data_IF_035257946235
#
_entry.id   IF_035257946235
#
_cell.length_a   1.000
_cell.length_b   1.000
_cell.length_c   1.000
_cell.angle_alpha   90.00
_cell.angle_beta   90.00
_cell.angle_gamma   90.00
#
_symmetry.space_group_name_H-M   'P 1'
#
loop_
_entity.id
_entity.type
_entity.pdbx_description
1 polymer ?
#
# COMPACT_ATOMS: atom_id res chain seq x y z
N UNK A 1 -25.85 -11.00 20.91
CA UNK A 1 -25.42 -10.92 19.49
C UNK A 1 -23.74 -10.98 19.84
N UNK A 2 -23.30 -12.09 19.32
CA UNK A 2 -22.42 -12.65 19.62
C UNK A 2 -21.22 -11.77 18.62
N UNK A 3 -20.38 -10.84 19.21
CA UNK A 3 -19.41 -9.68 18.92
C UNK A 3 -18.15 -10.54 17.89
N UNK A 4 -17.93 -11.63 18.18
CA UNK A 4 -16.57 -12.52 17.91
C UNK A 4 -16.82 -12.37 16.26
N UNK A 5 -17.25 -12.93 15.63
CA UNK A 5 -17.00 -12.97 14.06
C UNK A 5 -17.09 -11.69 13.30
N UNK A 6 -17.91 -10.48 13.88
CA UNK A 6 -17.88 -9.00 13.12
C UNK A 6 -16.01 -8.70 13.89
N UNK A 7 -15.42 -8.94 15.12
CA UNK A 7 -14.10 -8.86 15.60
C UNK A 7 -12.98 -9.23 14.50
N UNK A 8 -13.45 -10.38 14.52
CA UNK A 8 -12.56 -11.43 13.66
C UNK A 8 -12.29 -10.90 12.12
N UNK A 9 -13.30 -10.99 11.76
CA UNK A 9 -13.70 -10.47 10.22
C UNK A 9 -12.52 -8.59 9.89
N UNK A 10 -12.97 -7.86 11.45
CA UNK A 10 -12.24 -6.65 11.58
C UNK A 10 -10.63 -6.49 11.37
N UNK A 11 -10.35 -7.44 12.45
CA UNK A 11 -8.99 -8.12 12.84
C UNK A 11 -8.30 -8.72 11.45
N UNK A 12 -8.76 -9.47 11.02
CA UNK A 12 -8.60 -10.34 9.41
C UNK A 12 -8.15 -9.01 8.26
N UNK A 13 -9.22 -7.93 8.80
CA UNK A 13 -9.17 -6.37 7.95
C UNK A 13 -8.23 -5.67 7.58
N UNK A 14 -7.87 -5.34 8.75
CA UNK A 14 -6.58 -4.30 9.35
C UNK A 14 -5.48 -4.46 8.52
N UNK A 15 -4.77 -5.67 8.21
CA UNK A 15 -3.65 -5.32 7.44
C UNK A 15 -4.18 -6.55 6.20
N UNK A 16 -3.50 -5.86 4.61
CA UNK A 16 -4.24 -7.42 3.56
C UNK A 16 -2.51 -6.61 2.41
N UNK A 17 -2.56 -7.90 2.37
CA UNK A 17 -1.30 -7.65 0.91
C UNK A 17 -2.80 -7.29 0.02
N UNK A 18 -1.32 -6.48 -1.40
CA UNK A 18 -2.27 -5.99 -2.52
C UNK A 18 -1.44 -5.26 -3.34
N UNK A 19 -2.14 -5.01 -4.67
CA UNK A 19 -1.28 -4.76 -5.56
C UNK A 19 -1.52 -3.11 -6.13
N UNK A 20 -0.96 -2.41 -6.41
CA UNK A 20 -1.54 -1.18 -7.46
C UNK A 20 -2.94 -1.22 -8.46
N UNK A 21 -3.47 -0.85 -8.52
CA UNK A 21 -4.09 -1.51 -9.93
C UNK A 21 -4.84 0.30 -10.87
N UNK A 22 -4.87 1.20 -9.82
CA UNK A 22 -4.63 2.51 -10.15
C UNK A 22 -4.04 3.66 -9.87
N UNK A 23 -3.99 5.06 -10.49
CA UNK A 23 -3.28 5.85 -9.53
C UNK A 23 -3.72 7.01 -10.15
N UNK A 24 -3.85 8.43 -9.29
CA UNK A 24 -4.44 9.57 -9.57
C UNK A 24 -3.10 10.71 -9.31
N UNK A 25 -2.93 11.03 -9.99
CA UNK A 25 -1.73 11.66 -9.20
C UNK A 25 -1.87 13.03 -9.72
N UNK A 26 -3.05 13.39 -9.65
CA UNK A 26 -3.65 14.79 -9.34
C UNK A 26 -3.73 15.48 -7.63
N UNK A 27 -4.75 13.50 -7.32
CA UNK A 27 -5.26 14.18 -5.70
C UNK A 27 -4.26 13.07 -5.19
N UNK A 28 -3.17 12.52 -5.30
CA UNK A 28 -2.68 11.70 -4.51
C UNK A 28 -2.65 10.34 -4.26
N UNK A 29 -3.85 10.17 -4.91
CA UNK A 29 -4.41 8.87 -4.19
C UNK A 29 -4.60 7.42 -5.47
N UNK A 30 -4.74 6.03 -4.86
CA UNK A 30 -4.12 4.88 -5.53
C UNK A 30 -5.51 4.12 -5.02
N UNK A 31 -5.74 2.87 -5.98
CA UNK A 31 -6.60 2.08 -5.98
C UNK A 31 -5.70 0.49 -5.73
N UNK A 32 -6.21 -0.51 -4.81
CA UNK A 32 -5.67 -1.49 -4.45
C UNK A 32 -6.18 -2.49 -4.93
N UNK A 33 -6.08 -3.32 -5.60
CA UNK A 33 -6.72 -5.22 -5.83
C UNK A 33 -5.66 -6.21 -4.54
N UNK A 34 -6.87 -6.75 -3.97
CA UNK A 34 -6.60 -7.01 -2.51
C UNK A 34 -7.37 -8.61 -2.55
N UNK A 35 -6.54 -9.90 -2.57
CA UNK A 35 -7.95 -11.11 -2.98
C UNK A 35 -9.08 -10.58 -3.97
N UNK A 36 -10.41 -10.15 -3.90
CA UNK A 36 -11.72 -10.27 -4.75
C UNK A 36 -11.90 -8.55 -4.54
N UNK A 37 -11.66 -7.70 -3.49
CA UNK A 37 -11.61 -6.30 -3.62
C UNK A 37 -10.74 -5.59 -4.35
N UNK A 38 -11.27 -4.45 -4.83
CA UNK A 38 -10.70 -3.62 -5.36
C UNK A 38 -11.39 -2.23 -4.23
N UNK A 39 -10.10 -1.41 -4.10
CA UNK A 39 -10.30 -0.53 -2.93
C UNK A 39 -11.16 0.91 -3.35
N UNK A 40 -11.96 1.98 -2.65
CA UNK A 40 -12.25 2.87 -2.98
C UNK A 40 -10.79 3.47 -3.55
N UNK A 41 -10.59 4.84 -3.44
CA UNK A 41 -9.92 5.61 -3.56
C UNK A 41 -8.88 5.81 -2.28
N UNK A 42 -7.66 5.71 -2.11
CA UNK A 42 -6.95 5.64 -0.87
C UNK A 42 -5.82 6.73 -0.84
N UNK A 43 -4.95 7.18 0.26
CA UNK A 43 -3.86 7.55 -0.06
C UNK A 43 -2.62 6.68 0.14
N UNK A 44 -1.12 6.92 0.00
CA UNK A 44 -0.36 5.89 0.07
C UNK A 44 0.74 7.20 1.26
N UNK A 45 1.42 6.30 1.55
CA UNK A 45 2.53 6.86 2.58
C UNK A 45 3.56 7.07 1.62
N UNK A 46 3.86 8.43 1.87
CA UNK A 46 5.34 8.76 1.58
C UNK A 46 6.29 8.92 2.66
N UNK A 47 7.59 8.66 2.30
CA UNK A 47 8.38 9.37 3.54
C UNK A 47 8.19 10.58 4.29
N UNK A 48 7.79 11.53 3.79
CA UNK A 48 7.50 12.53 4.23
C UNK A 48 6.42 13.27 3.97
N UNK A 49 5.73 13.50 4.24
CA UNK A 49 4.29 14.42 3.94
C UNK A 49 4.16 15.84 5.24
N UNK A 50 5.04 16.91 5.32
CA UNK A 50 5.22 17.94 5.84
C UNK A 50 5.77 18.87 5.61
N UNK A 51 6.23 19.82 6.08
CA UNK A 51 7.15 20.70 5.46
C UNK A 51 7.87 20.23 4.20
N UNK A 52 8.96 19.45 5.09
CA UNK A 52 9.63 18.35 3.87
C UNK A 52 8.52 17.55 3.25
N UNK A 53 9.04 17.36 1.88
CA UNK A 53 7.72 16.70 1.09
C UNK A 53 8.91 15.68 -0.27
N UNK A 54 8.60 14.47 0.23
CA UNK A 54 9.11 13.66 -0.94
C UNK A 54 7.85 13.15 -2.34
N UNK A 55 8.21 12.90 -3.29
CA UNK A 55 6.96 12.98 -4.10
C UNK A 55 7.58 11.78 -4.90
N UNK A 56 7.48 10.18 -4.94
CA UNK A 56 7.74 8.93 -5.40
C UNK A 56 6.43 8.42 -5.30
N UNK A 57 5.47 8.70 -6.39
CA UNK A 57 4.23 7.54 -6.67
C UNK A 57 4.80 6.12 -6.65
N UNK A 58 3.73 5.56 -6.53
CA UNK A 58 3.75 4.02 -6.24
C UNK A 58 3.33 3.68 -7.83
N UNK A 59 3.94 2.82 -8.80
CA UNK A 59 3.66 2.22 -10.09
C UNK A 59 2.77 1.10 -10.11
N UNK A 60 1.65 1.06 -10.96
CA UNK A 60 0.85 -0.25 -11.23
C UNK A 60 2.03 -1.44 -11.04
N UNK A 61 0.81 -2.30 -10.18
CA UNK A 61 1.64 -4.00 -10.58
C UNK A 61 2.95 -3.80 -9.22
N UNK A 62 2.97 -2.45 -8.76
CA UNK A 62 3.84 -2.58 -7.65
C UNK A 62 3.01 -3.54 -5.86
N UNK A 63 3.28 -4.13 -5.85
CA UNK A 63 3.10 -4.71 -4.34
C UNK A 63 2.88 -4.41 -3.09
N UNK A 64 2.45 -3.80 -2.49
CA UNK A 64 1.38 -3.06 -1.15
C UNK A 64 1.34 -4.08 -0.08
N UNK A 65 1.28 -2.91 1.42
CA UNK A 65 0.52 -3.49 2.11
C UNK A 65 -0.69 -2.37 2.56
N UNK A 66 -1.65 -3.07 2.77
CA UNK A 66 -3.14 -1.97 2.75
C UNK A 66 -3.34 -2.14 4.36
N UNK A 67 -3.27 -0.90 4.63
CA UNK A 67 -3.73 -0.36 6.56
C UNK A 67 -4.93 -0.17 6.50
N UNK A 68 -5.93 -0.82 7.33
CA UNK A 68 -7.35 -0.42 7.30
C UNK A 68 -7.46 -0.28 9.25
N UNK A 69 -7.68 1.03 9.27
CA UNK A 69 -8.23 1.69 10.22
C UNK A 69 -9.68 1.15 11.08
N UNK A 70 -9.67 0.21 11.85
CA UNK A 70 -10.73 -0.23 12.96
C UNK A 70 -11.09 -1.40 11.53
N UNK A 71 -10.29 -1.65 10.75
CA UNK A 71 -10.82 -2.98 9.90
C UNK A 71 -11.51 -2.47 8.88
N UNK A 72 -11.87 -1.51 8.47
CA UNK A 72 -12.24 -0.76 7.36
C UNK A 72 -11.41 -0.11 5.89
N UNK A 73 -11.72 -1.10 5.00
CA UNK A 73 -10.80 -0.76 4.07
C UNK A 73 -11.50 0.53 2.99
N UNK A 74 -12.23 1.15 3.19
CA UNK A 74 -12.65 2.06 2.65
C UNK A 74 -11.78 3.35 3.22
N UNK A 75 -11.29 3.58 4.36
CA UNK A 75 -10.71 4.46 4.75
C UNK A 75 -9.36 4.22 5.25
N UNK A 76 -8.70 3.22 4.69
CA UNK A 76 -7.15 2.43 4.56
C UNK A 76 -6.44 3.82 3.78
N UNK A 77 -5.17 3.71 4.48
CA UNK A 77 -3.76 3.67 3.34
C UNK A 77 -3.14 3.10 2.88
N UNK A 78 -2.27 3.52 2.50
CA UNK A 78 -1.36 2.48 1.14
C UNK A 78 -0.02 2.47 1.61
N UNK A 79 0.94 1.29 2.31
CA UNK A 79 2.00 1.61 2.13
C UNK A 79 3.21 0.32 0.90
N UNK A 80 3.62 1.72 0.06
CA UNK A 80 4.56 0.91 -0.76
C UNK A 80 5.46 0.23 -0.60
N UNK A 81 5.93 -0.56 -1.30
CA UNK A 81 8.27 -0.67 -1.34
C UNK A 81 8.05 -2.41 -0.99
N UNK A 82 7.35 -2.93 -1.48
CA UNK A 82 7.24 -4.87 -1.11
C UNK A 82 7.79 -5.58 -2.46
N UNK A 83 9.28 -5.75 -2.13
CA UNK A 83 9.79 -6.56 -3.77
C UNK A 83 8.98 -7.65 -3.78
N UNK A 84 8.74 -8.26 -5.37
CA UNK A 84 8.23 -8.51 -5.47
C UNK A 84 9.10 -10.14 -6.59
N UNK A 85 8.39 -10.97 -7.04
CA UNK A 85 8.52 -11.55 -8.04
C UNK A 85 9.15 -10.55 -9.25
N UNK A 86 7.66 -9.77 -9.87
CA UNK A 86 8.06 -8.45 -10.55
C UNK A 86 8.97 -8.08 -10.85
N UNK A 87 8.82 -7.21 -9.38
CA UNK A 87 9.55 -6.07 -8.98
C UNK A 87 10.65 -6.13 -7.56
N UNK A 88 11.89 -7.28 -8.49
CA UNK A 88 12.58 -7.54 -7.47
C UNK A 88 14.01 -6.54 -6.85
N UNK A 89 14.70 -6.91 -5.51
CA UNK A 89 15.29 -5.35 -5.36
C UNK A 89 16.33 -5.27 -6.32
N UNK A 90 17.10 -3.88 -6.35
CA UNK A 90 17.73 -3.25 -7.06
C UNK A 90 19.38 -3.88 -6.67
N UNK A 91 19.70 -4.38 -5.35
CA UNK A 91 20.96 -4.83 -5.10
C UNK A 91 20.92 -5.95 -4.13
N UNK A 92 22.02 -6.96 -4.02
CA UNK A 92 21.78 -7.81 -3.18
C UNK A 92 23.13 -7.57 -2.01
N UNK A 93 23.71 -6.10 -2.13
CA UNK A 93 25.24 -5.56 -1.08
C UNK A 93 24.60 -5.12 -0.62
N UNK A 94 25.26 -5.39 0.89
CA UNK A 94 24.15 -5.31 1.96
C UNK A 94 25.31 -3.88 2.55
N UNK A 95 26.00 -3.33 1.86
CA UNK A 95 26.47 -1.68 2.39
C UNK A 95 26.52 -0.96 1.94
N UNK A 96 25.46 -1.16 0.56
CA UNK A 96 25.07 -0.25 -0.60
C UNK A 96 23.48 0.39 -0.02
N UNK A 97 23.48 1.54 -0.19
CA UNK A 97 22.02 2.26 -0.33
C UNK A 97 21.79 2.75 -1.81
N UNK A 98 21.14 2.09 -2.88
CA UNK A 98 20.55 2.07 -3.97
C UNK A 98 19.35 2.10 -3.88
N UNK A 99 19.04 3.40 -4.94
CA UNK A 99 17.61 4.00 -5.85
C UNK A 99 17.75 3.63 -7.08
N UNK A 100 16.88 2.73 -8.04
CA UNK A 100 16.87 2.34 -9.26
C UNK A 100 16.18 3.38 -9.56
N UNK A 101 15.85 4.02 -11.09
CA UNK A 101 15.08 4.62 -11.75
C UNK A 101 14.56 3.78 -13.01
N UNK A 102 13.96 3.92 -13.65
CA UNK A 102 13.46 2.87 -15.05
C UNK A 102 14.84 3.52 -16.23
#
# INVERSE_FOLDING_TARGET
MDTAPDLNRRLESLLRFGTIAEIDHDRALCRVQTGKLLTDWLPWLSPRAGQTRQWNPPTKGEQVMLLSPSGDPATGAVLPGLFSDTHKAPSKQPSLHVTAYP
#
